data_IF_998159682981
#
_entry.id   IF_998159682981
#
_cell.length_a   1.000
_cell.length_b   1.000
_cell.length_c   1.000
_cell.angle_alpha   90.00
_cell.angle_beta   90.00
_cell.angle_gamma   90.00
#
_symmetry.space_group_name_H-M   'P 1'
#
loop_
_entity.id
_entity.type
_entity.pdbx_description
1 polymer ?
#
# COMPACT_ATOMS: atom_id res chain seq x y z
N UNK A 1 52.81 -58.67 -99.30
CA UNK A 1 53.57 -57.42 -100.03
C UNK A 1 53.54 -56.30 -99.31
N UNK A 2 54.77 -55.90 -99.37
CA UNK A 2 54.62 -54.18 -99.06
C UNK A 2 54.06 -52.97 -97.80
N UNK A 3 54.37 -52.34 -97.03
CA UNK A 3 55.90 -51.81 -96.82
C UNK A 3 55.92 -51.28 -95.81
N UNK A 4 57.44 -50.88 -94.98
CA UNK A 4 57.57 -49.93 -93.67
C UNK A 4 57.05 -48.53 -94.01
N UNK A 5 57.64 -47.65 -93.22
CA UNK A 5 58.46 -45.86 -93.35
C UNK A 5 57.39 -44.91 -93.12
N UNK A 6 57.59 -44.16 -91.85
CA UNK A 6 58.17 -43.17 -91.65
C UNK A 6 57.57 -41.85 -92.55
N UNK A 7 57.75 -40.42 -91.63
CA UNK A 7 57.57 -39.83 -90.30
C UNK A 7 56.79 -38.93 -90.19
N UNK A 8 56.72 -38.20 -89.39
CA UNK A 8 57.71 -37.47 -88.16
C UNK A 8 56.90 -36.89 -86.72
N UNK A 9 57.43 -36.38 -85.98
CA UNK A 9 57.00 -35.57 -84.45
C UNK A 9 57.04 -34.11 -84.80
N UNK A 10 55.69 -33.43 -84.20
CA UNK A 10 55.36 -32.18 -83.82
C UNK A 10 54.70 -32.65 -82.40
N UNK A 11 55.62 -31.84 -81.72
CA UNK A 11 55.28 -32.01 -80.17
C UNK A 11 54.22 -30.64 -79.92
N UNK A 12 53.23 -30.42 -79.37
CA UNK A 12 52.26 -29.29 -79.31
C UNK A 12 52.28 -29.59 -77.62
N UNK A 13 52.05 -28.53 -76.68
CA UNK A 13 52.37 -28.30 -75.50
C UNK A 13 50.98 -28.83 -74.86
N UNK A 14 51.37 -29.69 -73.46
CA UNK A 14 50.13 -29.99 -72.76
C UNK A 14 49.79 -28.89 -72.19
N UNK A 15 47.84 -28.89 -72.55
CA UNK A 15 46.63 -28.31 -71.62
C UNK A 15 45.90 -29.18 -71.42
N UNK A 16 46.10 -30.08 -70.38
CA UNK A 16 45.04 -31.57 -70.03
C UNK A 16 44.19 -30.68 -68.60
N UNK A 17 43.47 -29.64 -68.87
CA UNK A 17 43.17 -29.31 -67.18
C UNK A 17 42.02 -30.64 -67.13
N UNK A 18 42.68 -31.34 -66.26
CA UNK A 18 42.41 -32.73 -65.46
C UNK A 18 41.32 -32.44 -64.37
N UNK A 19 39.79 -31.82 -64.62
CA UNK A 19 38.76 -31.93 -63.83
C UNK A 19 38.43 -32.87 -63.03
N UNK A 20 39.26 -33.24 -61.73
CA UNK A 20 38.83 -34.21 -61.14
C UNK A 20 37.70 -34.54 -60.60
N UNK A 21 36.57 -34.75 -61.09
CA UNK A 21 35.07 -35.24 -60.88
C UNK A 21 35.43 -36.06 -59.51
N UNK A 22 35.33 -35.46 -58.41
CA UNK A 22 35.69 -36.18 -57.39
C UNK A 22 33.95 -37.17 -56.98
N UNK A 23 33.75 -38.28 -57.39
CA UNK A 23 32.86 -39.21 -57.72
C UNK A 23 32.60 -39.59 -56.46
N UNK A 24 31.36 -39.02 -55.34
CA UNK A 24 30.80 -39.99 -54.31
C UNK A 24 30.76 -41.32 -54.69
N UNK A 25 31.35 -42.33 -53.99
CA UNK A 25 30.76 -43.74 -54.21
C UNK A 25 29.60 -44.12 -53.01
N UNK A 26 28.39 -44.45 -53.12
CA UNK A 26 27.05 -44.75 -52.90
C UNK A 26 27.11 -46.35 -52.25
N UNK A 27 27.71 -46.70 -50.93
CA UNK A 27 27.79 -48.09 -50.74
C UNK A 27 26.09 -48.23 -50.02
N UNK A 28 25.86 -49.21 -51.19
CA UNK A 28 24.41 -49.83 -50.47
C UNK A 28 25.32 -51.15 -50.48
N UNK A 29 24.94 -51.68 -48.87
CA UNK A 29 25.87 -52.84 -48.62
C UNK A 29 26.36 -53.10 -48.66
N UNK A 30 26.81 -55.00 -48.92
CA UNK A 30 27.71 -55.23 -49.34
C UNK A 30 27.77 -55.95 -50.55
N UNK A 31 27.89 -54.70 -51.82
CA UNK A 31 27.53 -55.27 -53.41
C UNK A 31 26.31 -56.47 -53.64
N UNK A 32 25.25 -55.01 -53.50
CA UNK A 32 23.96 -55.63 -53.62
C UNK A 32 23.68 -55.25 -55.30
N UNK A 33 23.38 -55.99 -56.32
CA UNK A 33 22.96 -56.00 -57.99
C UNK A 33 20.75 -55.75 -57.61
N UNK A 34 20.56 -55.51 -56.22
CA UNK A 34 19.39 -55.46 -56.07
C UNK A 34 18.67 -54.35 -54.79
N UNK A 35 18.04 -53.41 -54.69
CA UNK A 35 17.56 -53.11 -53.45
C UNK A 35 16.75 -54.04 -52.86
N UNK A 36 16.61 -54.32 -51.40
CA UNK A 36 15.51 -54.69 -50.91
C UNK A 36 14.87 -53.73 -49.33
N UNK A 37 13.93 -53.91 -49.26
CA UNK A 37 12.99 -52.79 -48.22
C UNK A 37 14.12 -53.51 -47.02
N UNK A 38 14.74 -52.51 -46.33
CA UNK A 38 15.55 -52.40 -45.02
C UNK A 38 16.93 -52.66 -45.83
N UNK A 39 17.50 -52.78 -47.00
CA UNK A 39 18.93 -52.68 -47.28
C UNK A 39 19.64 -51.11 -46.49
N UNK A 40 20.74 -51.67 -46.18
CA UNK A 40 21.83 -50.30 -45.16
C UNK A 40 22.35 -49.42 -46.50
N UNK A 41 22.34 -48.08 -45.84
CA UNK A 41 22.90 -47.16 -46.98
C UNK A 41 23.84 -46.60 -46.89
N UNK A 42 24.83 -46.43 -47.01
CA UNK A 42 26.15 -45.54 -46.31
C UNK A 42 27.13 -44.70 -47.97
N UNK A 43 27.27 -43.11 -47.49
CA UNK A 43 27.35 -42.24 -48.14
C UNK A 43 28.94 -42.12 -47.65
N UNK A 44 30.18 -42.42 -47.30
CA UNK A 44 31.71 -42.56 -47.32
C UNK A 44 31.84 -41.20 -48.02
N UNK A 45 32.18 -39.98 -47.43
CA UNK A 45 32.74 -38.65 -48.19
C UNK A 45 34.58 -39.02 -47.92
N UNK A 46 34.87 -38.17 -48.81
CA UNK A 46 36.62 -38.03 -48.61
C UNK A 46 37.31 -38.06 -47.31
N UNK A 47 38.02 -39.26 -46.77
CA UNK A 47 38.81 -39.43 -45.66
C UNK A 47 37.76 -40.47 -44.38
N UNK A 48 36.54 -41.33 -45.17
CA UNK A 48 36.12 -42.03 -44.03
C UNK A 48 34.79 -41.34 -43.65
N UNK A 49 34.95 -40.44 -43.65
CA UNK A 49 33.68 -39.51 -42.79
C UNK A 49 32.53 -40.13 -43.26
N UNK A 50 31.73 -40.88 -42.64
CA UNK A 50 29.75 -41.21 -43.20
C UNK A 50 29.13 -40.12 -43.16
N UNK A 51 28.66 -39.76 -44.51
CA UNK A 51 27.95 -38.51 -44.42
C UNK A 51 26.55 -38.69 -44.55
N UNK A 52 25.92 -39.79 -44.91
CA UNK A 52 24.35 -40.61 -44.52
C UNK A 52 24.33 -41.96 -44.12
N UNK A 53 23.85 -42.50 -42.76
CA UNK A 53 23.81 -43.99 -42.81
C UNK A 53 22.58 -44.23 -42.64
N UNK A 54 22.03 -45.09 -43.27
CA UNK A 54 20.89 -45.74 -43.05
C UNK A 54 20.83 -47.11 -42.16
N UNK A 55 20.77 -47.90 -41.13
CA UNK A 55 21.36 -48.95 -40.64
C UNK A 55 20.17 -49.27 -39.96
N UNK A 56 19.70 -50.59 -39.67
CA UNK A 56 18.57 -51.24 -38.81
C UNK A 56 17.54 -50.15 -38.35
N UNK A 57 16.91 -49.57 -39.39
CA UNK A 57 15.93 -48.70 -39.87
C UNK A 57 16.08 -47.18 -39.31
N UNK A 58 17.66 -46.46 -38.87
CA UNK A 58 17.87 -45.90 -38.40
C UNK A 58 18.79 -45.00 -39.10
N UNK A 59 18.62 -43.45 -38.97
CA UNK A 59 19.35 -42.57 -40.58
C UNK A 59 20.31 -41.66 -39.55
N UNK A 60 21.08 -42.01 -40.04
CA UNK A 60 22.23 -41.27 -39.15
C UNK A 60 22.76 -40.05 -40.03
N UNK A 61 23.17 -39.08 -39.63
CA UNK A 61 24.37 -37.72 -40.71
C UNK A 61 25.59 -37.52 -39.60
N UNK A 62 26.51 -37.72 -40.31
CA UNK A 62 27.99 -37.64 -39.77
C UNK A 62 27.80 -38.79 -38.57
N UNK A 63 27.52 -39.82 -38.48
CA UNK A 63 27.01 -40.64 -37.49
C UNK A 63 27.42 -42.17 -37.71
N UNK A 64 28.28 -43.28 -37.46
CA UNK A 64 28.45 -44.80 -38.43
C UNK A 64 27.10 -45.51 -37.35
N UNK A 65 26.43 -45.25 -36.04
CA UNK A 65 26.07 -45.87 -35.48
C UNK A 65 24.62 -44.93 -34.93
N UNK A 66 23.52 -44.62 -35.43
CA UNK A 66 22.62 -43.86 -35.08
C UNK A 66 21.64 -44.25 -34.17
N UNK A 67 21.47 -43.83 -32.26
CA UNK A 67 20.83 -44.73 -31.96
C UNK A 67 19.36 -44.34 -31.75
N UNK A 68 19.02 -43.36 -32.54
CA UNK A 68 17.97 -42.88 -32.89
C UNK A 68 17.26 -43.42 -34.47
N UNK A 69 15.80 -43.18 -34.22
CA UNK A 69 15.57 -43.66 -35.79
C UNK A 69 16.04 -42.49 -37.24
N UNK A 70 16.35 -41.13 -36.58
CA UNK A 70 16.80 -40.05 -36.91
C UNK A 70 18.06 -39.50 -35.81
N UNK A 71 19.15 -39.14 -36.66
CA UNK A 71 20.26 -39.00 -35.83
C UNK A 71 21.14 -38.30 -36.18
N UNK A 72 21.62 -36.70 -36.32
CA UNK A 72 23.15 -36.06 -36.60
C UNK A 72 23.41 -35.14 -35.90
N UNK A 73 25.04 -35.67 -36.48
CA UNK A 73 26.24 -35.44 -35.44
C UNK A 73 26.72 -34.56 -35.99
N UNK A 74 27.20 -33.26 -35.22
CA UNK A 74 27.93 -31.91 -35.76
C UNK A 74 29.26 -32.69 -36.00
N UNK A 75 30.09 -31.82 -36.83
CA UNK A 75 31.88 -31.55 -37.13
C UNK A 75 31.50 -30.01 -36.73
N UNK A 76 32.92 -30.09 -36.12
CA UNK A 76 33.33 -28.63 -35.74
C UNK A 76 33.54 -27.19 -35.92
N UNK A 77 32.75 -27.00 -37.55
CA UNK A 77 32.31 -26.02 -38.14
C UNK A 77 30.86 -26.60 -38.95
N UNK A 78 29.81 -26.28 -38.46
CA UNK A 78 28.07 -26.70 -38.86
C UNK A 78 27.74 -25.03 -39.45
N UNK A 79 28.40 -24.75 -40.43
CA UNK A 79 28.52 -23.64 -40.77
C UNK A 79 26.98 -23.17 -41.69
N UNK A 80 25.87 -22.87 -40.56
CA UNK A 80 24.16 -23.00 -40.37
C UNK A 80 24.34 -21.51 -41.25
N UNK A 81 23.89 -20.57 -42.45
CA UNK A 81 23.30 -19.44 -42.81
C UNK A 81 22.66 -18.74 -41.23
N UNK A 82 22.43 -17.52 -41.22
CA UNK A 82 22.21 -16.82 -40.62
C UNK A 82 20.96 -16.73 -39.63
N UNK A 83 20.11 -17.94 -40.37
CA UNK A 83 18.59 -17.87 -39.89
C UNK A 83 18.25 -19.99 -39.52
N UNK A 84 17.93 -19.57 -38.00
CA UNK A 84 17.05 -20.74 -37.58
C UNK A 84 18.03 -22.00 -37.27
N UNK A 85 17.71 -22.86 -35.72
CA UNK A 85 17.36 -23.95 -35.69
C UNK A 85 18.56 -25.42 -35.81
N UNK A 86 19.97 -25.13 -34.99
CA UNK A 86 20.35 -26.46 -34.11
C UNK A 86 21.02 -26.47 -32.78
N UNK A 87 19.80 -26.31 -32.03
CA UNK A 87 20.57 -27.66 -30.89
C UNK A 87 19.12 -28.20 -29.95
N UNK A 88 18.97 -29.34 -30.26
CA UNK A 88 17.78 -30.04 -29.86
C UNK A 88 16.19 -29.88 -30.08
N UNK A 89 15.94 -30.33 -31.36
CA UNK A 89 14.66 -29.95 -31.65
C UNK A 89 13.77 -31.54 -30.87
N UNK A 90 13.00 -31.25 -30.20
CA UNK A 90 11.68 -32.39 -30.13
C UNK A 90 10.59 -31.13 -31.32
N UNK A 91 10.63 -31.44 -32.07
CA UNK A 91 9.35 -31.11 -32.62
C UNK A 91 8.35 -31.84 -32.79
N UNK A 92 6.86 -31.52 -32.39
CA UNK A 92 5.78 -31.82 -32.77
C UNK A 92 5.07 -30.80 -33.24
N UNK A 93 6.47 -31.19 -34.80
CA UNK A 93 5.81 -30.44 -35.93
C UNK A 93 5.44 -29.15 -35.92
N UNK A 94 6.20 -28.24 -37.65
CA UNK A 94 5.94 -26.61 -37.96
C UNK A 94 4.37 -27.07 -38.16
N UNK A 95 3.48 -26.99 -37.19
CA UNK A 95 2.34 -26.46 -37.51
C UNK A 95 1.63 -25.76 -36.38
N UNK A 96 0.25 -24.58 -36.24
CA UNK A 96 0.11 -24.20 -35.67
C UNK A 96 -0.65 -25.08 -34.08
N UNK A 97 0.09 -26.19 -33.55
CA UNK A 97 -0.33 -26.82 -32.35
C UNK A 97 1.02 -27.11 -31.75
N UNK A 98 1.47 -27.04 -30.29
CA UNK A 98 1.93 -27.54 -29.13
C UNK A 98 1.76 -28.74 -28.60
N UNK A 99 1.77 -29.98 -29.97
CA UNK A 99 0.56 -31.22 -28.73
C UNK A 99 1.86 -31.64 -28.20
N UNK A 100 2.91 -31.31 -27.40
CA UNK A 100 3.56 -32.30 -27.14
C UNK A 100 4.67 -31.82 -25.92
N UNK A 101 5.08 -31.99 -24.66
CA UNK A 101 5.93 -31.47 -23.84
C UNK A 101 6.92 -31.47 -23.93
N UNK A 102 7.39 -29.95 -23.57
CA UNK A 102 8.46 -29.49 -22.41
C UNK A 102 9.65 -29.34 -24.15
N UNK A 103 9.38 -28.09 -25.09
CA UNK A 103 10.05 -28.16 -25.94
C UNK A 103 11.10 -26.64 -25.71
N UNK A 104 12.43 -26.77 -25.71
CA UNK A 104 13.26 -25.72 -25.77
C UNK A 104 13.61 -25.09 -27.18
N UNK A 105 13.29 -24.09 -27.48
CA UNK A 105 13.41 -23.01 -28.73
C UNK A 105 14.77 -22.29 -28.96
N UNK A 106 15.80 -22.26 -29.55
CA UNK A 106 16.68 -21.09 -29.67
C UNK A 106 16.69 -20.69 -30.91
N UNK A 107 16.28 -19.53 -31.20
CA UNK A 107 15.91 -18.70 -32.36
C UNK A 107 16.58 -17.64 -31.91
N UNK A 108 17.59 -17.39 -33.05
CA UNK A 108 17.99 -16.69 -33.29
C UNK A 108 18.71 -15.27 -31.67
N UNK A 109 19.38 -16.34 -31.27
CA UNK A 109 19.54 -15.33 -30.11
C UNK A 109 18.59 -15.85 -28.66
N UNK A 110 17.03 -16.05 -29.30
CA UNK A 110 16.50 -16.37 -28.05
C UNK A 110 15.68 -17.64 -27.83
N UNK A 111 16.14 -17.28 -26.29
CA UNK A 111 15.12 -19.01 -25.47
C UNK A 111 13.86 -18.71 -25.53
N UNK A 112 13.16 -20.03 -26.05
CA UNK A 112 11.79 -20.15 -25.38
C UNK A 112 11.73 -21.34 -24.78
N UNK A 113 11.52 -21.43 -23.49
CA UNK A 113 10.83 -22.63 -22.93
C UNK A 113 9.58 -22.89 -22.53
N UNK A 114 8.68 -24.21 -23.34
CA UNK A 114 7.46 -24.04 -23.52
C UNK A 114 6.87 -25.64 -22.62
N UNK A 115 5.65 -25.51 -22.02
CA UNK A 115 5.84 -26.72 -21.23
C UNK A 115 4.31 -26.92 -21.05
N UNK A 116 3.53 -27.75 -21.09
CA UNK A 116 2.04 -28.26 -21.29
C UNK A 116 1.62 -27.98 -20.00
N UNK A 117 0.35 -27.55 -19.51
CA UNK A 117 0.17 -27.21 -18.00
C UNK A 117 -1.05 -28.25 -18.13
N UNK A 118 -2.49 -28.31 -18.92
CA UNK A 118 -2.72 -29.34 -19.10
C UNK A 118 -3.63 -29.39 -21.00
N UNK A 119 -2.56 -30.91 -21.21
CA UNK A 119 -2.48 -30.98 -22.91
C UNK A 119 -4.41 -31.87 -23.45
N UNK A 120 -4.87 -32.06 -22.02
CA UNK A 120 -6.19 -32.74 -22.74
C UNK A 120 -7.03 -31.25 -22.65
N UNK A 121 -7.06 -29.85 -22.25
CA UNK A 121 -7.11 -28.58 -22.36
C UNK A 121 -6.64 -27.61 -22.89
N UNK A 122 -5.58 -27.69 -23.64
CA UNK A 122 -4.64 -27.45 -24.68
C UNK A 122 -3.96 -25.94 -24.09
N UNK A 123 -3.34 -26.20 -22.70
CA UNK A 123 -3.48 -25.48 -22.43
C UNK A 123 -1.87 -25.11 -21.99
N UNK A 124 -0.93 -24.07 -21.88
CA UNK A 124 0.67 -24.16 -22.48
C UNK A 124 1.06 -22.44 -21.71
N UNK A 125 2.46 -23.21 -21.18
CA UNK A 125 3.12 -22.06 -20.63
C UNK A 125 4.20 -21.71 -21.21
N UNK A 126 4.98 -20.53 -21.80
CA UNK A 126 5.99 -20.29 -22.02
C UNK A 126 6.61 -19.41 -21.20
N UNK A 127 7.97 -19.52 -20.95
CA UNK A 127 8.77 -18.72 -20.69
C UNK A 127 10.00 -18.27 -22.40
N UNK A 128 9.14 -16.87 -22.09
CA UNK A 128 9.83 -16.29 -23.48
C UNK A 128 10.71 -14.99 -23.41
N UNK A 129 11.47 -14.48 -24.40
CA UNK A 129 12.02 -13.10 -24.53
C UNK A 129 11.52 -12.72 -26.15
N UNK A 130 10.98 -11.31 -25.74
CA UNK A 130 10.68 -10.50 -27.26
C UNK A 130 11.65 -9.40 -27.38
N UNK A 131 12.82 -9.30 -26.55
CA UNK A 131 14.09 -8.58 -27.04
C UNK A 131 15.17 -8.97 -26.27
N UNK A 132 16.39 -8.84 -26.30
CA UNK A 132 17.60 -9.10 -25.63
C UNK A 132 17.25 -8.62 -23.73
N UNK A 133 16.27 -8.33 -23.61
CA UNK A 133 16.38 -7.48 -22.31
C UNK A 133 14.84 -7.74 -21.50
N UNK A 134 14.05 -8.34 -21.62
CA UNK A 134 12.92 -9.00 -21.37
C UNK A 134 12.79 -10.50 -21.17
N UNK A 135 12.11 -11.15 -19.85
CA UNK A 135 11.67 -12.43 -19.42
C UNK A 135 10.58 -12.29 -19.54
N UNK A 136 9.54 -13.04 -19.87
CA UNK A 136 7.86 -13.15 -20.49
C UNK A 136 7.20 -14.58 -19.73
N UNK A 137 6.38 -14.81 -18.78
CA UNK A 137 5.63 -15.65 -18.73
C UNK A 137 4.40 -15.83 -18.99
N UNK A 138 4.07 -16.17 -20.12
CA UNK A 138 2.63 -16.57 -20.84
C UNK A 138 1.62 -17.54 -20.19
N UNK A 139 0.59 -17.93 -20.62
CA UNK A 139 -0.52 -18.51 -20.68
C UNK A 139 -1.15 -18.51 -21.22
N UNK A 140 -1.84 -19.45 -22.58
CA UNK A 140 -2.62 -20.03 -23.45
C UNK A 140 -3.80 -20.94 -23.03
N UNK A 141 -5.10 -20.90 -23.19
CA UNK A 141 -6.11 -21.51 -23.26
C UNK A 141 -6.77 -21.55 -24.20
N UNK A 142 -7.65 -22.10 -24.01
CA UNK A 142 -8.35 -23.32 -25.50
C UNK A 142 -8.88 -22.07 -26.46
N UNK A 143 -9.39 -20.77 -26.00
CA UNK A 143 -10.46 -20.18 -27.30
C UNK A 143 -9.32 -19.26 -27.70
N UNK A 144 -7.94 -19.27 -27.70
CA UNK A 144 -7.24 -18.15 -28.47
C UNK A 144 -7.35 -16.96 -27.88
N UNK A 145 -7.47 -16.68 -26.34
CA UNK A 145 -7.77 -16.18 -25.75
C UNK A 145 -6.40 -15.86 -25.08
N UNK A 146 -5.52 -15.06 -25.65
CA UNK A 146 -3.89 -14.68 -25.25
C UNK A 146 -4.38 -13.44 -23.65
N UNK A 147 -4.18 -14.46 -22.86
CA UNK A 147 -4.27 -13.29 -21.42
C UNK A 147 -2.63 -13.03 -21.58
N UNK A 148 -2.43 -11.73 -22.39
CA UNK A 148 -0.97 -11.46 -22.83
C UNK A 148 0.14 -11.44 -22.10
N UNK A 149 -0.21 -10.95 -20.87
CA UNK A 149 0.91 -10.96 -19.87
C UNK A 149 0.71 -11.56 -18.24
N UNK A 150 0.46 -12.45 -18.31
CA UNK A 150 0.47 -13.02 -17.11
C UNK A 150 1.69 -13.01 -15.73
N UNK A 151 2.68 -12.89 -16.34
CA UNK A 151 4.06 -11.88 -15.66
C UNK A 151 5.09 -11.63 -16.60
N UNK A 152 5.37 -10.56 -16.57
CA UNK A 152 6.14 -9.12 -17.73
C UNK A 152 7.50 -9.02 -16.54
N UNK A 153 8.92 -9.38 -16.91
CA UNK A 153 10.67 -8.81 -16.24
C UNK A 153 10.98 -8.11 -17.41
N UNK A 154 11.36 -6.30 -16.95
CA UNK A 154 12.27 -5.85 -18.18
C UNK A 154 13.22 -5.31 -17.60
N UNK A 155 14.48 -5.61 -18.29
CA UNK A 155 15.91 -5.07 -18.16
C UNK A 155 16.64 -4.39 -19.35
N UNK A 156 15.59 -2.90 -19.90
CA UNK A 156 16.19 -2.61 -20.63
C UNK A 156 16.49 -1.20 -20.53
N UNK A 157 17.92 -0.43 -20.59
CA UNK A 157 18.33 1.24 -20.50
C UNK A 157 18.61 0.74 -19.00
N UNK A 158 18.49 2.62 -18.30
CA UNK A 158 18.80 2.42 -17.08
C UNK A 158 17.61 1.63 -16.24
N UNK A 159 16.66 1.27 -16.47
CA UNK A 159 15.41 0.62 -16.14
C UNK A 159 15.30 -1.08 -15.84
N UNK A 160 15.87 -1.82 -14.39
CA UNK A 160 16.35 -2.74 -14.15
C UNK A 160 14.99 -3.10 -13.38
N UNK A 161 14.24 -4.22 -12.96
CA UNK A 161 13.22 -5.01 -12.09
C UNK A 161 12.09 -4.52 -11.52
N UNK A 162 11.60 -4.58 -13.03
CA UNK A 162 10.35 -3.72 -13.37
C UNK A 162 9.17 -4.99 -13.61
N UNK A 163 8.37 -5.33 -12.36
CA UNK A 163 7.77 -6.34 -13.18
C UNK A 163 5.97 -5.72 -13.44
N UNK A 164 5.11 -6.29 -14.46
CA UNK A 164 3.89 -6.18 -14.78
C UNK A 164 3.51 -7.51 -14.93
N UNK A 165 2.06 -7.28 -14.01
CA UNK A 165 0.93 -7.80 -13.99
C UNK A 165 -0.16 -7.81 -15.21
N UNK A 166 -0.47 -8.42 -15.73
CA UNK A 166 -1.55 -7.53 -17.01
C UNK A 166 -0.77 -6.33 -17.57
N UNK A 167 0.16 -5.88 -17.96
CA UNK A 167 0.74 -4.64 -18.57
C UNK A 167 1.97 -4.92 -18.96
N UNK A 168 2.54 -4.49 -19.97
CA UNK A 168 4.09 -4.57 -20.19
C UNK A 168 4.38 -3.34 -20.88
N UNK A 169 3.51 -2.45 -20.10
CA UNK A 169 4.79 -1.09 -19.71
C UNK A 169 4.40 -0.36 -18.03
N UNK A 170 4.71 -1.06 -17.39
CA UNK A 170 4.77 -1.62 -16.06
C UNK A 170 5.35 0.65 -15.58
N UNK A 171 4.62 1.11 -15.38
CA UNK A 171 4.94 2.43 -14.98
C UNK A 171 5.85 2.44 -13.76
N UNK A 172 5.39 1.68 -12.82
CA UNK A 172 6.12 1.91 -11.44
C UNK A 172 7.13 0.18 -11.63
N UNK A 173 7.95 0.12 -10.75
CA UNK A 173 8.80 -0.94 -10.86
C UNK A 173 7.31 -2.85 -9.92
N UNK A 174 6.63 -2.29 -9.50
CA UNK A 174 5.43 -3.59 -9.14
C UNK A 174 4.72 -2.72 -10.31
N UNK A 175 3.96 -3.29 -11.48
CA UNK A 175 2.31 -2.52 -11.86
C UNK A 175 1.22 -3.34 -11.82
N UNK A 176 0.42 -4.11 -11.53
CA UNK A 176 -0.26 -4.81 -11.68
C UNK A 176 -2.14 -4.12 -11.99
N UNK A 177 -2.24 -4.60 -12.87
CA UNK A 177 -4.02 -4.25 -13.56
C UNK A 177 -4.76 -4.89 -13.10
N UNK A 178 -5.56 -5.14 -12.00
CA UNK A 178 -6.33 -6.31 -11.44
C UNK A 178 -6.64 -6.03 -10.23
N UNK A 179 -7.37 -6.89 -9.18
CA UNK A 179 -7.19 -6.77 -7.92
C UNK A 179 -6.21 -7.77 -7.28
N UNK A 180 -5.49 -7.10 -6.57
CA UNK A 180 -4.36 -7.81 -5.45
C UNK A 180 -4.79 -8.63 -3.98
N UNK A 181 -4.71 -10.00 -4.70
CA UNK A 181 -5.14 -10.51 -2.84
C UNK A 181 -3.69 -11.14 -2.87
N UNK A 182 -3.51 -10.31 -1.24
CA UNK A 182 -2.72 -11.30 -0.70
C UNK A 182 -3.18 -12.26 0.48
N UNK A 183 -2.79 -13.35 0.97
CA UNK A 183 -3.63 -14.23 2.09
C UNK A 183 -2.15 -14.95 2.31
N UNK A 184 -2.20 -15.17 3.40
CA UNK A 184 -1.28 -16.22 4.16
C UNK A 184 -1.56 -17.29 3.87
N UNK A 185 -0.95 -18.24 4.06
CA UNK A 185 -0.50 -19.46 4.24
C UNK A 185 -2.00 -20.28 5.11
N UNK A 186 -2.90 -21.17 5.00
CA UNK A 186 -3.19 -22.16 6.73
C UNK A 186 -2.47 -22.45 7.43
N UNK A 187 -2.63 -21.27 8.46
CA UNK A 187 -2.03 -21.77 10.27
C UNK A 187 -0.53 -20.92 9.78
N UNK A 188 -0.24 -20.13 8.85
CA UNK A 188 0.54 -19.43 9.03
C UNK A 188 -0.26 -17.78 9.17
N UNK A 189 0.54 -17.23 10.29
CA UNK A 189 0.19 -15.49 10.58
C UNK A 189 0.44 -14.35 9.74
N UNK A 190 0.19 -14.10 8.60
CA UNK A 190 0.47 -12.36 8.04
C UNK A 190 -0.03 -13.04 6.16
N UNK A 191 -1.07 -12.25 5.95
CA UNK A 191 -0.20 -11.51 4.39
C UNK A 191 0.23 -10.07 4.62
N UNK A 192 1.32 -9.67 4.13
CA UNK A 192 1.14 -8.14 4.54
C UNK A 192 1.62 -7.89 2.77
N UNK A 193 1.52 -6.44 2.63
CA UNK A 193 1.89 -5.55 1.89
C UNK A 193 2.44 -4.84 2.69
N UNK A 194 3.95 -4.63 2.33
CA UNK A 194 5.15 -3.69 2.94
C UNK A 194 5.53 -2.81 1.94
N UNK A 195 5.65 -1.71 2.26
CA UNK A 195 5.96 -0.65 1.48
C UNK A 195 6.68 0.39 2.47
N UNK A 196 8.11 0.47 2.23
CA UNK A 196 8.89 0.85 3.36
C UNK A 196 10.69 0.68 3.17
N UNK A 197 10.93 1.02 3.98
CA UNK A 197 12.77 0.65 4.23
C UNK A 197 12.68 -0.43 5.20
N UNK A 198 14.16 -0.81 5.11
CA UNK A 198 14.67 -1.86 6.00
C UNK A 198 14.00 -1.86 7.41
N UNK A 199 13.48 -0.20 7.89
CA UNK A 199 14.04 0.39 9.58
C UNK A 199 12.26 1.03 9.53
N UNK A 200 11.60 1.13 8.64
CA UNK A 200 10.29 1.61 8.64
C UNK A 200 8.96 1.24 8.05
N UNK A 201 7.92 1.23 8.24
CA UNK A 201 6.77 0.61 7.71
C UNK A 201 6.02 2.14 6.96
N UNK A 202 6.45 2.03 5.93
CA UNK A 202 5.79 3.25 5.46
C UNK A 202 4.80 3.81 4.93
N UNK A 203 3.96 2.11 4.36
CA UNK A 203 2.34 1.78 4.34
C UNK A 203 1.86 0.13 4.82
N UNK A 204 1.05 -0.56 5.35
CA UNK A 204 0.91 -1.10 6.19
C UNK A 204 -0.78 -1.76 5.79
N UNK A 205 -0.78 -2.95 6.16
CA UNK A 205 -2.38 -3.27 5.49
C UNK A 205 -2.05 -4.88 6.37
N UNK A 206 -2.74 -5.22 7.45
CA UNK A 206 -2.01 -5.92 8.34
C UNK A 206 -3.67 -6.40 8.81
N UNK A 207 -3.62 -7.93 8.82
CA UNK A 207 -4.57 -8.87 9.63
C UNK A 207 -3.70 -9.61 11.07
N UNK A 208 -4.45 -9.41 12.07
CA UNK A 208 -3.42 -10.47 12.99
C UNK A 208 -4.79 -11.68 13.22
N UNK A 209 -4.30 -13.16 12.98
CA UNK A 209 -4.95 -13.70 13.98
C UNK A 209 -5.91 -14.01 14.86
N UNK A 210 -5.93 -12.52 15.59
CA UNK A 210 -6.62 -12.81 16.68
C UNK A 210 -7.91 -11.92 16.07
N UNK A 211 -8.21 -11.71 14.57
CA UNK A 211 -9.00 -10.31 14.34
C UNK A 211 -8.99 -9.27 13.90
N UNK A 212 -8.10 -8.55 14.39
CA UNK A 212 -7.52 -7.50 13.87
C UNK A 212 -7.05 -7.06 13.04
N UNK A 213 -7.72 -5.92 12.64
CA UNK A 213 -7.13 -5.33 10.66
C UNK A 213 -6.92 -3.72 10.85
N UNK A 214 -6.04 -3.60 10.81
CA UNK A 214 -5.53 -2.46 10.44
C UNK A 214 -4.90 -1.62 9.44
N UNK A 215 -4.95 -0.18 9.19
CA UNK A 215 -4.02 0.83 8.05
C UNK A 215 -3.46 1.43 9.03
N UNK A 216 -1.79 1.09 9.06
CA UNK A 216 -1.18 2.01 9.66
C UNK A 216 -0.33 2.27 8.39
N UNK A 217 0.35 3.66 8.25
CA UNK A 217 1.02 4.76 7.96
C UNK A 217 1.80 4.90 8.91
N UNK A 218 3.68 4.37 8.84
CA UNK A 218 4.37 5.12 9.78
C UNK A 218 5.71 5.60 8.95
N UNK A 219 6.00 6.52 9.01
CA UNK A 219 7.40 7.51 8.39
C UNK A 219 8.57 7.59 9.56
N UNK A 220 9.74 7.40 8.77
CA UNK A 220 10.55 8.57 9.22
C UNK A 220 10.88 9.73 8.53
N UNK A 221 11.00 10.85 10.00
CA UNK A 221 10.76 12.13 9.81
C UNK A 221 9.83 12.94 10.10
N UNK A 222 9.75 14.40 9.85
CA UNK A 222 8.80 15.57 10.70
C UNK A 222 7.50 15.75 10.10
N UNK A 223 7.25 14.70 9.33
CA UNK A 223 6.14 15.18 8.12
C UNK A 223 5.02 14.07 8.78
N UNK A 224 3.71 14.66 8.57
CA UNK A 224 2.32 13.81 9.54
C UNK A 224 2.53 12.43 8.87
N UNK A 225 2.59 11.33 9.50
CA UNK A 225 2.06 9.90 8.76
C UNK A 225 0.91 9.40 8.17
N UNK A 226 -0.54 9.93 8.74
CA UNK A 226 -1.77 10.48 7.83
C UNK A 226 -1.75 12.01 7.40
N UNK A 227 -1.42 12.10 5.46
CA UNK A 227 -1.48 13.13 5.69
C UNK A 227 -3.18 13.28 4.31
N UNK A 228 -4.04 13.91 5.13
CA UNK A 228 -5.39 14.35 4.02
C UNK A 228 -5.12 15.51 3.43
N UNK A 229 -5.56 15.86 1.79
CA UNK A 229 -5.49 16.70 1.35
C UNK A 229 -6.43 17.00 0.86
N UNK A 230 -6.66 18.27 -0.11
CA UNK A 230 -7.49 18.71 -1.25
C UNK A 230 -6.57 19.31 -2.24
N UNK A 231 -7.09 18.92 -3.65
CA UNK A 231 -6.66 19.65 -4.76
C UNK A 231 -6.41 21.42 -4.47
N UNK A 232 -5.78 22.02 -4.90
CA UNK A 232 -5.35 23.00 -5.16
C UNK A 232 -6.89 23.69 -5.89
N UNK A 233 -7.34 24.87 -4.96
CA UNK A 233 -8.46 25.80 -5.27
C UNK A 233 -9.57 25.25 -4.55
N UNK A 234 -9.72 23.86 -3.49
CA UNK A 234 -11.01 24.32 -2.85
C UNK A 234 -10.76 24.97 -1.76
N UNK A 235 -12.05 25.82 -1.71
CA UNK A 235 -11.93 26.68 -0.66
C UNK A 235 -13.08 26.41 0.78
N UNK A 236 -13.88 24.88 0.60
CA UNK A 236 -14.53 24.34 1.40
C UNK A 236 -14.63 23.15 1.36
N UNK A 237 -15.04 22.24 2.12
CA UNK A 237 -15.21 21.07 2.02
C UNK A 237 -15.00 20.00 3.02
N UNK A 238 -15.41 18.59 3.07
CA UNK A 238 -15.14 17.32 4.33
C UNK A 238 -13.92 16.83 3.80
N UNK A 239 -12.90 16.71 5.32
CA UNK A 239 -11.49 16.13 5.09
C UNK A 239 -11.81 14.66 5.32
N UNK A 240 -12.50 14.50 6.39
CA UNK A 240 -12.95 13.11 7.23
C UNK A 240 -14.46 13.39 7.67
N UNK A 241 -15.07 12.00 7.27
CA UNK A 241 -16.30 11.61 7.59
C UNK A 241 -16.16 10.63 8.79
N UNK A 242 -17.43 10.83 9.91
CA UNK A 242 -17.61 9.96 10.53
C UNK A 242 -18.92 9.37 10.46
N UNK A 243 -19.40 7.94 10.46
CA UNK A 243 -20.64 7.42 10.28
C UNK A 243 -20.98 6.18 10.53
N UNK A 244 -22.21 5.64 10.83
CA UNK A 244 -22.77 4.57 11.08
C UNK A 244 -23.94 4.39 10.37
N UNK A 245 -24.59 3.17 9.64
CA UNK A 245 -24.96 2.67 9.22
C UNK A 245 -25.37 3.31 7.66
N UNK A 246 -24.65 4.66 7.49
CA UNK A 246 -24.97 5.63 7.09
C UNK A 246 -25.15 6.77 7.60
N UNK A 247 -25.69 7.05 8.85
CA UNK A 247 -26.05 8.38 9.45
C UNK A 247 -24.63 8.73 9.96
N UNK A 248 -24.57 10.37 9.82
CA UNK A 248 -23.67 10.78 9.68
C UNK A 248 -23.11 11.66 11.64
N UNK A 249 -22.52 10.76 12.38
CA UNK A 249 -22.09 11.33 13.68
C UNK A 249 -21.68 12.92 13.84
N UNK A 250 -20.78 13.09 12.66
CA UNK A 250 -19.77 14.43 12.65
C UNK A 250 -18.62 14.33 11.70
N UNK A 251 -18.10 15.56 11.01
CA UNK A 251 -17.23 15.72 10.26
C UNK A 251 -16.05 16.59 10.71
N UNK A 252 -14.70 16.16 9.96
CA UNK A 252 -13.78 17.28 9.90
C UNK A 252 -13.68 18.02 8.46
N UNK A 253 -14.00 19.21 8.25
CA UNK A 253 -14.35 20.13 7.84
C UNK A 253 -13.37 21.27 7.14
N UNK A 254 -13.12 21.70 6.19
CA UNK A 254 -12.08 22.75 5.95
C UNK A 254 -12.92 23.95 5.21
N UNK A 255 -12.12 25.24 5.71
CA UNK A 255 -12.69 26.58 4.89
C UNK A 255 -11.60 26.58 4.20
N UNK A 256 -11.52 28.29 3.79
CA UNK A 256 -10.64 28.97 3.09
C UNK A 256 -9.51 29.71 4.08
N UNK A 257 -9.78 29.58 5.18
CA UNK A 257 -8.97 30.07 6.75
C UNK A 257 -8.84 29.06 7.60
N UNK A 258 -9.27 28.07 7.53
CA UNK A 258 -8.75 26.87 8.73
C UNK A 258 -10.29 25.34 8.90
N UNK A 259 -9.51 24.81 9.64
CA UNK A 259 -10.28 23.65 10.12
C UNK A 259 -11.16 23.44 11.08
N UNK A 260 -12.41 22.59 10.95
CA UNK A 260 -13.31 22.68 11.63
C UNK A 260 -13.74 21.85 12.05
N UNK A 261 -14.51 21.03 13.60
CA UNK A 261 -14.13 20.16 13.85
C UNK A 261 -16.00 19.83 14.61
N UNK A 262 -16.58 19.51 13.82
CA UNK A 262 -18.39 18.88 13.70
C UNK A 262 -18.92 17.87 14.41
N UNK A 263 -19.72 17.95 15.51
CA UNK A 263 -20.18 16.85 16.17
C UNK A 263 -22.12 16.85 16.07
N UNK A 264 -22.34 15.87 16.11
CA UNK A 264 -23.63 16.42 15.70
C UNK A 264 -24.73 16.81 17.21
N UNK A 265 -25.72 17.63 17.17
CA UNK A 265 -26.18 18.18 18.42
C UNK A 265 -27.49 18.35 18.07
N UNK A 266 -28.18 17.75 17.12
CA UNK A 266 -29.92 18.00 16.60
C UNK A 266 -30.88 17.57 17.39
N UNK A 267 -31.69 18.60 18.11
CA UNK A 267 -32.62 17.74 19.15
C UNK A 267 -33.11 16.94 18.49
N UNK A 268 -33.55 16.66 17.14
CA UNK A 268 -34.29 14.59 17.06
C UNK A 268 -33.60 13.72 17.13
N UNK A 269 -32.47 13.85 17.60
CA UNK A 269 -31.12 12.43 17.70
C UNK A 269 -31.55 12.40 19.83
N UNK A 270 -32.37 13.14 20.16
CA UNK A 270 -32.17 13.41 21.91
C UNK A 270 -33.07 12.81 22.65
N UNK A 271 -33.22 12.87 23.43
CA UNK A 271 -34.57 12.37 24.33
C UNK A 271 -34.41 12.71 25.84
N UNK A 272 -35.16 12.59 26.53
CA UNK A 272 -35.29 12.89 27.87
C UNK A 272 -34.68 14.08 28.45
N UNK A 273 -34.59 15.34 28.23
CA UNK A 273 -33.93 16.02 27.49
C UNK A 273 -34.55 16.97 28.81
N UNK A 274 -33.45 17.44 29.54
CA UNK A 274 -34.07 18.42 31.00
C UNK A 274 -32.57 19.04 31.70
N UNK A 275 -33.00 20.06 32.05
CA UNK A 275 -31.54 21.03 32.83
C UNK A 275 -30.58 20.02 33.57
N UNK A 276 -29.53 20.43 33.03
CA UNK A 276 -28.15 19.83 33.86
C UNK A 276 -28.11 20.10 34.98
N UNK A 277 -27.97 18.97 36.06
CA UNK A 277 -27.74 19.47 37.54
C UNK A 277 -26.48 19.67 37.90
N UNK A 278 -25.14 19.24 36.32
CA UNK A 278 -23.93 20.43 36.50
C UNK A 278 -23.87 21.22 36.45
N UNK A 279 -22.90 21.83 36.92
CA UNK A 279 -23.31 23.64 36.99
C UNK A 279 -21.94 23.90 37.87
N UNK A 280 -21.66 25.52 38.66
CA UNK A 280 -21.25 25.78 39.16
C UNK A 280 -20.16 24.81 40.26
N UNK A 281 -20.99 24.38 41.08
CA UNK A 281 -20.59 23.11 42.23
C UNK A 281 -19.81 22.36 41.54
N UNK A 282 -20.34 21.75 40.44
CA UNK A 282 -19.39 20.82 40.06
C UNK A 282 -17.60 21.13 39.62
N UNK A 283 -18.08 22.50 38.98
CA UNK A 283 -17.16 23.03 38.07
C UNK A 283 -15.96 23.70 39.33
N UNK A 284 -16.71 24.30 40.54
CA UNK A 284 -15.24 24.29 41.76
C UNK A 284 -14.87 23.70 42.01
N UNK A 285 -15.16 22.06 42.38
CA UNK A 285 -14.59 20.52 42.42
C UNK A 285 -13.65 20.00 42.09
N UNK A 286 -13.62 20.65 40.89
CA UNK A 286 -12.65 20.61 39.73
C UNK A 286 -11.49 21.03 39.68
N UNK A 287 -10.11 20.57 39.89
CA UNK A 287 -8.73 20.94 40.48
C UNK A 287 -8.31 21.08 39.17
N UNK A 288 -7.57 21.96 38.95
CA UNK A 288 -6.36 22.28 37.59
C UNK A 288 -5.08 22.53 38.48
N UNK A 289 -4.38 21.82 37.33
CA UNK A 289 -2.77 21.60 37.95
C UNK A 289 -1.97 22.29 36.71
N UNK A 290 -1.14 22.60 36.88
CA UNK A 290 0.34 22.82 36.50
C UNK A 290 1.09 21.57 36.65
N UNK A 291 1.44 20.85 35.39
CA UNK A 291 2.14 19.75 35.35
C UNK A 291 3.17 19.88 34.16
N UNK A 292 4.28 18.70 33.98
CA UNK A 292 5.01 18.19 32.46
C UNK A 292 4.91 16.60 32.24
N UNK A 293 5.04 16.58 31.18
CA UNK A 293 4.73 14.92 31.00
C UNK A 293 5.95 14.26 31.55
N UNK A 294 6.14 13.14 31.98
CA UNK A 294 7.37 12.54 32.23
C UNK A 294 8.21 12.13 31.42
N UNK A 295 7.59 12.19 30.25
CA UNK A 295 8.68 11.77 29.06
C UNK A 295 8.96 12.93 28.19
N UNK A 296 8.80 14.30 28.94
CA UNK A 296 9.27 15.26 28.29
C UNK A 296 10.35 15.53 29.01
N UNK A 297 11.29 15.62 28.27
CA UNK A 297 12.95 16.10 28.84
C UNK A 297 12.93 17.94 29.03
N UNK A 298 12.52 18.52 28.00
CA UNK A 298 12.33 19.87 28.35
C UNK A 298 11.72 20.14 29.31
N UNK A 299 10.94 19.56 30.17
CA UNK A 299 9.89 19.63 31.34
C UNK A 299 8.95 20.78 31.10
N UNK A 300 8.51 21.41 29.80
CA UNK A 300 7.45 22.44 29.38
C UNK A 300 6.58 22.54 30.24
N UNK A 301 5.88 23.30 30.94
CA UNK A 301 4.53 23.24 32.13
C UNK A 301 3.75 23.49 31.15
N UNK A 302 2.41 22.61 31.29
CA UNK A 302 1.22 22.68 30.43
C UNK A 302 0.31 22.67 31.84
N UNK A 303 -1.10 23.17 31.52
CA UNK A 303 -2.17 23.52 32.54
C UNK A 303 -3.24 22.37 32.14
N UNK A 304 -3.91 21.75 33.36
CA UNK A 304 -4.76 20.83 32.74
C UNK A 304 -5.57 20.58 34.28
N UNK A 305 -6.21 19.06 33.80
CA UNK A 305 -6.57 18.25 34.92
C UNK A 305 -6.12 16.67 34.80
N UNK A 306 -6.34 15.86 36.44
CA UNK A 306 -6.19 14.70 36.53
C UNK A 306 -7.14 14.14 36.25
N UNK A 307 -6.89 13.31 35.26
CA UNK A 307 -8.12 12.40 34.57
C UNK A 307 -8.62 11.43 36.04
N UNK A 308 -8.01 10.96 36.76
CA UNK A 308 -8.46 9.75 37.88
C UNK A 308 -9.49 11.07 38.86
N UNK A 309 -8.85 12.19 39.12
CA UNK A 309 -9.46 12.93 39.98
C UNK A 309 -11.03 13.40 39.06
N UNK A 310 -10.73 13.90 37.86
CA UNK A 310 -11.61 14.60 36.79
C UNK A 310 -12.80 13.56 36.83
N UNK A 311 -12.54 12.36 36.96
CA UNK A 311 -13.49 11.05 36.64
C UNK A 311 -14.44 10.80 38.10
N UNK A 312 -13.93 11.66 39.70
CA UNK A 312 -14.71 11.17 40.38
C UNK A 312 -15.87 12.52 40.32
N UNK A 313 -15.96 13.74 39.53
CA UNK A 313 -16.28 14.37 39.87
C UNK A 313 -17.69 14.57 38.75
N UNK A 314 -16.94 14.34 37.27
CA UNK A 314 -17.48 14.34 36.56
C UNK A 314 -16.99 13.34 35.08
N UNK A 315 -17.34 12.08 35.34
CA UNK A 315 -17.29 10.96 34.47
C UNK A 315 -17.40 11.00 33.17
N UNK A 316 -18.37 11.69 32.28
CA UNK A 316 -19.10 12.01 31.42
C UNK A 316 -17.65 12.67 30.32
N UNK A 317 -16.55 13.09 30.88
CA UNK A 317 -15.40 13.81 30.19
C UNK A 317 -14.31 13.18 30.41
N UNK A 318 -14.43 11.74 30.73
CA UNK A 318 -12.99 10.56 31.45
C UNK A 318 -13.12 9.70 30.64
N UNK A 319 -12.54 9.27 29.61
CA UNK A 319 -12.13 8.07 29.32
C UNK A 319 -11.30 7.42 30.04
N UNK A 320 -11.90 5.69 30.94
CA UNK A 320 -10.96 5.25 31.36
C UNK A 320 -10.28 4.49 30.66
N UNK A 321 -8.67 4.79 31.13
CA UNK A 321 -7.48 3.67 30.76
C UNK A 321 -7.79 2.49 31.27
N UNK A 322 -6.74 1.41 30.67
CA UNK A 322 -6.47 -0.09 31.20
C UNK A 322 -5.69 -0.05 32.44
N UNK A 323 -5.01 -1.04 32.87
CA UNK A 323 -4.07 -1.03 33.86
C UNK A 323 -2.74 -0.85 33.72
N UNK A 324 -1.87 -0.63 32.37
CA UNK A 324 -0.27 -0.06 32.08
C UNK A 324 -1.01 1.45 31.00
N UNK A 325 -0.80 2.15 31.72
CA UNK A 325 -0.60 3.90 31.51
C UNK A 325 -0.35 4.29 30.38
N UNK A 326 0.98 2.96 30.07
CA UNK A 326 1.49 3.17 28.46
C UNK A 326 1.24 2.64 27.37
N UNK A 327 0.01 1.65 27.32
CA UNK A 327 -0.58 0.73 26.49
C UNK A 327 -2.11 1.79 26.14
N UNK A 328 -2.74 1.66 27.19
CA UNK A 328 -3.79 2.54 27.65
C UNK A 328 -4.06 3.88 28.74
N UNK A 329 -3.34 4.37 28.62
CA UNK A 329 -3.81 5.48 29.41
C UNK A 329 -5.35 6.37 29.44
N UNK A 330 -5.57 6.44 30.86
CA UNK A 330 -6.87 7.42 30.87
C UNK A 330 -6.75 8.62 30.30
N UNK A 331 -7.83 9.33 29.37
CA UNK A 331 -7.93 10.59 28.65
C UNK A 331 -9.12 11.21 28.84
N UNK A 332 -9.18 12.61 28.49
CA UNK A 332 -10.08 13.52 28.95
C UNK A 332 -10.32 14.11 27.83
N UNK A 333 -12.13 14.17 27.48
CA UNK A 333 -12.61 15.14 26.44
C UNK A 333 -12.62 16.51 26.96
N UNK A 334 -11.79 17.43 27.26
CA UNK A 334 -11.69 18.74 27.71
C UNK A 334 -13.23 19.55 26.77
N UNK A 335 -14.01 19.30 25.75
CA UNK A 335 -14.91 19.68 25.13
C UNK A 335 -16.62 19.20 26.05
N UNK A 336 -16.43 18.19 26.72
CA UNK A 336 -17.06 18.02 27.47
C UNK A 336 -17.82 19.13 29.08
N UNK A 337 -16.17 19.67 29.19
CA UNK A 337 -16.23 20.99 30.41
C UNK A 337 -17.24 21.84 30.00
N UNK A 338 -17.20 22.03 28.74
CA UNK A 338 -17.70 23.45 28.01
C UNK A 338 -19.61 23.54 28.49
N UNK A 339 -20.20 23.08 28.26
CA UNK A 339 -21.72 22.89 28.56
C UNK A 339 -21.46 23.26 30.31
N UNK A 340 -20.87 22.58 30.48
CA UNK A 340 -20.68 22.59 32.25
C UNK A 340 -20.38 24.26 32.76
N UNK A 341 -18.62 24.52 31.86
CA UNK A 341 -18.89 26.07 32.24
C UNK A 341 -20.02 27.21 31.72
N UNK A 342 -20.45 26.77 30.87
CA UNK A 342 -21.43 27.73 30.51
C UNK A 342 -22.80 27.77 31.31
N UNK A 343 -22.98 26.89 32.38
CA UNK A 343 -24.16 26.56 32.81
C UNK A 343 -23.53 27.31 34.48
N UNK A 344 -22.34 27.33 34.68
CA UNK A 344 -21.36 27.60 36.23
C UNK A 344 -21.50 29.13 35.35
N UNK A 345 -21.15 29.92 34.72
CA UNK A 345 -21.17 31.36 34.04
C UNK A 345 -22.41 31.62 34.23
N UNK A 346 -23.81 31.11 34.13
CA UNK A 346 -24.98 31.58 34.37
C UNK A 346 -25.30 31.89 35.63
N UNK A 347 -24.92 30.32 36.61
CA UNK A 347 -25.43 30.21 38.18
C UNK A 347 -24.86 31.49 38.93
N UNK A 348 -23.59 31.68 38.47
CA UNK A 348 -22.66 32.77 39.21
C UNK A 348 -23.09 34.13 38.59
N UNK A 349 -23.57 34.19 37.62
CA UNK A 349 -24.47 35.31 37.16
C UNK A 349 -25.50 35.90 38.36
N UNK A 350 -26.17 35.00 37.69
CA UNK A 350 -27.20 35.03 39.05
C UNK A 350 -27.37 35.13 40.47
N UNK A 351 -26.24 34.77 40.88
CA UNK A 351 -25.55 34.55 42.07
C UNK A 351 -25.10 36.68 42.76
N UNK A 352 -24.36 36.75 41.78
CA UNK A 352 -23.77 37.93 41.49
C UNK A 352 -25.28 39.39 41.32
N UNK A 353 -26.01 39.06 40.66
CA UNK A 353 -27.39 39.69 40.62
C UNK A 353 -28.44 39.31 41.87
N UNK A 354 -28.39 38.35 42.52
CA UNK A 354 -28.89 38.80 44.05
C UNK A 354 -28.29 39.27 44.59
N UNK A 355 -27.08 39.20 44.93
CA UNK A 355 -26.46 39.49 46.64
C UNK A 355 -25.89 41.34 45.88
N UNK A 356 -26.31 41.79 44.47
CA UNK A 356 -26.04 43.49 44.20
C UNK A 356 -27.53 43.87 44.22
N UNK A 357 -28.67 43.04 44.44
CA UNK A 357 -29.99 43.55 44.83
C UNK A 357 -30.24 43.43 46.40
N UNK A 358 -29.87 42.47 46.83
CA UNK A 358 -29.26 42.36 48.40
C UNK A 358 -28.75 43.47 49.23
N UNK A 359 -27.46 44.15 48.67
CA UNK A 359 -26.88 45.38 49.31
C UNK A 359 -27.27 46.46 49.00
N UNK A 360 -28.07 46.59 47.52
CA UNK A 360 -28.73 47.80 47.38
C UNK A 360 -29.71 47.81 48.22
N UNK A 361 -30.67 46.99 48.76
CA UNK A 361 -31.74 46.95 49.57
C UNK A 361 -30.88 47.58 51.36
N UNK A 362 -30.22 46.59 51.69
CA UNK A 362 -29.55 46.92 52.81
C UNK A 362 -28.81 48.17 52.96
N UNK A 363 -28.21 48.78 51.57
CA UNK A 363 -27.58 49.98 51.57
C UNK A 363 -28.85 51.47 51.71
N UNK A 364 -30.09 50.84 51.10
CA UNK A 364 -31.63 52.16 51.40
C UNK A 364 -31.86 52.28 52.89
N UNK A 365 -31.56 50.62 53.53
CA UNK A 365 -32.12 50.47 54.82
C UNK A 365 -31.23 51.32 55.98
N UNK A 366 -30.06 50.66 55.71
CA UNK A 366 -29.17 51.76 56.41
C UNK A 366 -29.31 53.37 56.19
N UNK A 367 -29.43 53.74 54.76
CA UNK A 367 -29.87 55.57 54.93
C UNK A 367 -30.54 55.80 55.36
N UNK A 368 -31.96 54.78 55.37
CA UNK A 368 -33.51 55.37 56.65
C UNK A 368 -33.07 55.38 58.04
N UNK A 369 -32.36 54.42 58.33
CA UNK A 369 -31.57 54.01 59.73
C UNK A 369 -30.68 55.64 60.17
N UNK A 370 -30.04 55.86 59.31
CA UNK A 370 -29.22 56.81 59.58
C UNK A 370 -30.07 58.11 59.29
N UNK A 371 -30.73 58.14 58.64
CA UNK A 371 -31.69 59.62 58.77
C UNK A 371 -32.56 59.22 59.91
N UNK A 372 -33.01 58.46 60.45
CA UNK A 372 -33.93 58.33 61.45
C UNK A 372 -32.92 58.50 62.87
N UNK A 373 -32.04 57.94 62.93
CA UNK A 373 -31.03 58.44 64.31
C UNK A 373 -30.77 60.01 64.52
N UNK A 374 -30.28 60.52 63.31
CA UNK A 374 -30.52 62.17 63.53
C UNK A 374 -31.18 62.95 63.59
N UNK A 375 -32.77 62.46 63.55
CA UNK A 375 -33.59 62.80 63.56
C UNK A 375 -34.22 63.03 65.06
N UNK A 376 -33.91 61.53 65.38
CA UNK A 376 -34.07 61.17 66.84
C UNK A 376 -33.18 61.99 67.69
N UNK A 377 -31.81 62.11 67.52
CA UNK A 377 -30.40 62.71 67.93
C UNK A 377 -31.09 64.42 68.24
N UNK A 378 -31.64 64.69 67.00
CA UNK A 378 -32.05 66.51 67.32
C UNK A 378 -33.25 66.53 67.96
N UNK A 379 -34.27 65.46 68.41
CA UNK A 379 -35.42 65.93 69.57
C UNK A 379 -35.05 65.42 71.20
N UNK A 380 -33.94 64.76 70.80
CA UNK A 380 -32.87 64.59 72.45
C UNK A 380 -32.54 65.93 72.81
N UNK A 381 -31.98 66.42 71.74
CA UNK A 381 -31.20 67.90 72.00
C UNK A 381 -31.98 68.93 72.26
N UNK A 382 -33.37 69.07 71.40
CA UNK A 382 -34.63 69.87 72.04
C UNK A 382 -35.49 69.57 73.42
N UNK A 383 -35.23 68.41 73.55
CA UNK A 383 -35.88 67.71 75.38
C UNK A 383 -34.93 68.24 76.13
N UNK A 384 -33.53 68.33 75.85
CA UNK A 384 -32.68 68.80 76.90
C UNK A 384 -32.57 70.32 77.30
N UNK A 385 -33.11 70.94 75.93
CA UNK A 385 -32.60 72.65 75.96
C UNK A 385 -33.82 73.00 76.20
N UNK A 386 -35.35 72.33 76.29
CA UNK A 386 -36.59 72.35 77.10
C UNK A 386 -36.73 71.82 78.70
N UNK A 387 -35.95 70.84 79.61
CA UNK A 387 -35.77 70.75 80.64
C UNK A 387 -34.80 71.92 80.84
N UNK A 388 -33.49 71.98 80.93
CA UNK A 388 -32.24 73.13 81.39
C UNK A 388 -33.50 74.73 81.54
N UNK A 389 -33.96 75.11 80.20
CA UNK A 389 -35.18 76.09 80.35
C UNK A 389 -36.30 76.16 81.62
N UNK A 390 -36.74 74.95 81.63
CA UNK A 390 -37.74 75.01 82.61
C UNK A 390 -36.91 74.78 84.24
N UNK A 391 -36.00 74.18 84.41
CA UNK A 391 -35.01 74.33 85.56
C UNK A 391 -34.88 75.70 86.40
N UNK A 392 -34.68 76.87 85.09
CA UNK A 392 -34.34 78.24 85.25
C UNK A 392 -35.66 78.62 85.64
N UNK A 393 -37.02 78.02 84.81
CA UNK A 393 -38.41 79.16 85.55
C UNK A 393 -38.79 79.12 86.62
N UNK A 394 -38.12 77.55 87.32
CA UNK A 394 -38.50 77.29 88.64
C UNK A 394 -38.13 78.25 89.91
N UNK A 395 -36.82 79.08 89.82
CA UNK A 395 -35.79 79.41 90.18
C UNK A 395 -36.91 81.34 90.70
N UNK A 396 -37.89 81.67 89.65
CA UNK A 396 -38.35 82.71 89.64
C UNK A 396 -39.58 82.67 90.29
N UNK A 397 -40.17 82.00 90.88
CA UNK A 397 -41.75 81.72 91.25
C UNK A 397 -41.80 81.60 92.88
N UNK A 398 -40.30 81.75 93.45
CA UNK A 398 -40.05 81.12 94.74
C UNK A 398 -39.87 82.66 95.57
N UNK A 399 -39.76 83.92 95.20
CA UNK A 399 -39.96 84.64 96.02
C UNK A 399 -41.28 86.13 96.57
#
# INVERSE_FOLDING_TARGET
MKTKQLLSAISFAAVTALTTTAMAQVKIGSNPTTITPGANLDVEGQNSTHTVVLQSGHVGINHSNPPTTLHVQAVSNLDLPSAANVVARFDPLGGSNIDSAASIAINAGRAVVGFDIDPEQSKYAFLRSNSATDLRLQVIDDGLVLQENAFFMQSSGSRTGYIGLNTEAPQSRLDVRGDIKVIANPGTQTGNIWNGTSNVNGFEVRSTPAGDVWVGIQRAGSVSPLHVSKPAGTTTGEMINFAVGGIGMGNITHSAAGIQYNTTSDARLKENIRISKFGLETLKSVKVYDYNFKADTQKTLSTGVLAQELHKIYPQAVHVGGADAKVSPWVVDYSKLIPVLVKSVQELSDEVELLRKEKAQLSAELKLKEAAYSELDSRVTQVEKMLSAGAEGTKSVSR
#
